data_IF_220416083957
#
_entry.id   IF_220416083957
#
_cell.length_a   1.000
_cell.length_b   1.000
_cell.length_c   1.000
_cell.angle_alpha   90.00
_cell.angle_beta   90.00
_cell.angle_gamma   90.00
#
_symmetry.space_group_name_H-M   'P 1'
#
loop_
_entity.id
_entity.type
_entity.pdbx_description
1 polymer ?
#
# COMPACT_ATOMS: atom_id res chain seq x y z
N UNK A 1 6.75 7.15 19.90
CA UNK A 1 7.58 7.85 19.10
C UNK A 1 8.44 9.33 20.29
N UNK A 2 9.56 9.57 19.63
CA UNK A 2 10.38 10.65 20.16
C UNK A 2 10.21 11.44 19.20
N UNK A 3 9.89 11.72 17.95
CA UNK A 3 10.23 12.49 16.94
C UNK A 3 8.60 12.85 16.38
N UNK A 4 8.86 14.15 15.72
CA UNK A 4 7.13 14.06 14.95
C UNK A 4 7.19 13.45 13.67
N UNK A 5 6.29 12.24 13.42
CA UNK A 5 6.37 11.96 12.15
C UNK A 5 6.12 13.05 10.72
N UNK A 6 5.33 14.05 10.99
CA UNK A 6 5.77 14.68 10.11
C UNK A 6 6.66 15.86 9.71
N UNK A 7 7.38 16.09 11.09
CA UNK A 7 8.49 16.79 11.00
C UNK A 7 9.55 16.00 10.26
N UNK A 8 9.32 14.89 10.57
CA UNK A 8 10.49 13.76 9.84
C UNK A 8 10.18 13.48 8.44
N UNK A 9 8.90 13.43 8.06
CA UNK A 9 8.08 13.44 6.23
C UNK A 9 8.81 14.70 5.90
N UNK A 10 9.44 15.81 5.99
CA UNK A 10 9.92 16.76 5.51
C UNK A 10 11.35 16.97 5.14
N UNK A 11 11.90 16.18 6.37
CA UNK A 11 13.46 16.80 6.76
C UNK A 11 14.06 14.96 6.03
N UNK A 12 13.29 13.94 5.89
CA UNK A 12 14.25 13.03 5.04
C UNK A 12 13.96 12.82 3.80
N UNK A 13 14.52 12.01 3.12
CA UNK A 13 14.76 11.76 1.79
C UNK A 13 14.61 9.92 1.67
N UNK A 14 14.20 9.24 0.58
CA UNK A 14 15.06 7.54 0.66
C UNK A 14 16.13 7.75 0.49
N UNK A 15 17.08 8.48 -0.12
CA UNK A 15 18.20 8.19 -0.77
C UNK A 15 19.35 8.23 1.38
N UNK A 16 18.70 9.43 1.82
CA UNK A 16 19.85 8.99 2.73
C UNK A 16 19.62 7.96 4.12
N UNK A 17 18.55 7.80 3.90
CA UNK A 17 17.60 6.38 4.89
C UNK A 17 18.56 5.20 4.54
N UNK A 18 18.01 5.19 2.52
CA UNK A 18 19.29 3.78 2.26
C UNK A 18 20.91 3.96 2.58
N UNK A 19 21.60 4.95 2.49
CA UNK A 19 22.73 5.10 2.97
C UNK A 19 22.93 4.88 4.85
N UNK A 20 21.95 5.64 5.48
CA UNK A 20 22.08 5.35 6.73
C UNK A 20 22.00 3.48 6.96
N UNK A 21 20.69 3.17 6.49
CA UNK A 21 20.39 1.51 6.87
C UNK A 21 21.67 0.83 6.02
N UNK A 22 22.20 0.76 4.69
CA UNK A 22 23.50 0.44 4.70
C UNK A 22 24.20 0.30 5.56
N UNK A 23 25.09 1.44 6.38
CA UNK A 23 25.62 1.45 7.25
C UNK A 23 25.25 0.88 8.15
N UNK A 24 24.69 0.54 8.61
CA UNK A 24 23.96 -0.48 9.65
C UNK A 24 23.78 -1.78 9.80
N UNK A 25 23.86 -2.13 8.16
CA UNK A 25 23.94 -3.77 7.59
C UNK A 25 22.50 -3.82 7.17
N UNK A 26 21.58 -3.15 6.69
CA UNK A 26 20.58 -3.26 5.73
C UNK A 26 20.99 -3.20 4.76
N UNK A 27 20.83 -4.17 3.42
CA UNK A 27 21.24 -4.14 2.68
C UNK A 27 20.07 -4.33 1.44
N UNK A 28 18.40 -4.94 2.16
CA UNK A 28 17.37 -5.87 1.38
C UNK A 28 16.44 -4.21 2.22
N UNK A 29 16.66 -3.01 1.89
CA UNK A 29 15.93 -2.01 2.71
C UNK A 29 14.57 -1.25 1.39
N UNK A 30 15.22 -1.56 -0.04
CA UNK A 30 14.13 -0.61 -0.52
C UNK A 30 13.81 -1.55 -1.97
N UNK A 31 12.59 -0.57 -1.95
CA UNK A 31 11.48 -1.43 -2.83
C UNK A 31 11.69 -1.17 -4.36
N UNK A 32 11.53 -2.27 -5.22
CA UNK A 32 11.85 -2.29 -6.50
C UNK A 32 10.86 -0.84 -7.01
N UNK A 33 11.71 0.04 -8.01
CA UNK A 33 11.50 1.02 -8.37
C UNK A 33 10.49 0.67 -9.84
N UNK A 34 9.60 -0.45 -9.57
CA UNK A 34 8.49 -0.77 -10.57
C UNK A 34 7.26 0.15 -9.80
N UNK A 35 7.38 -0.07 -8.45
CA UNK A 35 6.24 0.90 -8.01
C UNK A 35 6.39 2.15 -7.74
N UNK A 36 5.20 3.05 -8.12
CA UNK A 36 5.47 4.45 -8.60
C UNK A 36 4.58 5.13 -8.12
N UNK A 37 4.61 6.95 -7.34
CA UNK A 37 3.58 6.92 -6.82
C UNK A 37 2.91 7.99 -7.98
N UNK A 38 1.05 7.86 -7.48
CA UNK A 38 0.16 8.76 -8.43
C UNK A 38 0.55 9.79 -8.94
N UNK A 39 1.48 10.53 -8.17
CA UNK A 39 1.91 11.81 -8.23
C UNK A 39 3.33 12.12 -7.48
N UNK A 40 4.31 12.79 -8.33
CA UNK A 40 5.67 12.37 -8.37
C UNK A 40 6.37 13.22 -6.78
N UNK A 41 5.81 14.14 -6.84
CA UNK A 41 5.69 14.99 -5.29
C UNK A 41 4.94 14.25 -4.23
N UNK A 42 4.81 12.89 -3.91
CA UNK A 42 3.70 12.21 -3.34
C UNK A 42 4.89 11.48 -2.22
N UNK A 43 4.75 11.68 -1.01
CA UNK A 43 5.72 11.14 -0.13
C UNK A 43 4.75 10.44 1.43
N UNK A 44 5.04 9.40 1.56
CA UNK A 44 4.38 8.41 2.64
C UNK A 44 5.38 8.12 3.67
N UNK A 45 4.95 8.27 5.01
CA UNK A 45 5.84 7.71 5.94
C UNK A 45 4.54 7.59 7.46
N UNK A 46 4.75 6.37 7.56
CA UNK A 46 4.05 5.93 8.66
C UNK A 46 4.48 4.21 8.69
N UNK A 47 3.84 3.43 10.17
CA UNK A 47 3.84 1.95 10.32
C UNK A 47 2.62 1.14 9.31
N UNK A 48 3.11 0.20 8.96
CA UNK A 48 2.26 -0.35 7.77
C UNK A 48 1.20 -1.25 8.71
N UNK A 49 0.23 -1.19 8.00
CA UNK A 49 -0.50 -2.05 7.66
C UNK A 49 -0.45 -3.27 6.96
N UNK A 50 -0.04 -4.42 7.30
CA UNK A 50 0.23 -5.22 5.47
C UNK A 50 -1.51 -6.04 5.48
N UNK A 51 -1.33 -6.40 4.46
CA UNK A 51 -2.68 -7.25 3.52
C UNK A 51 -2.07 -7.98 2.35
N UNK A 52 -2.40 -8.82 2.18
CA UNK A 52 -2.47 -9.97 0.41
C UNK A 52 -3.79 -10.25 0.33
N UNK A 53 -3.92 -10.09 -1.04
CA UNK A 53 -4.63 -10.25 -2.03
C UNK A 53 -4.19 -11.64 -3.03
N UNK A 54 -5.29 -13.04 -2.77
CA UNK A 54 -5.03 -13.83 -3.37
C UNK A 54 -6.14 -13.86 -4.78
N UNK A 55 -5.32 -14.92 -5.55
CA UNK A 55 -6.11 -15.10 -6.55
C UNK A 55 -7.44 -16.36 -6.27
N UNK A 56 -8.53 -15.78 -7.44
CA UNK A 56 -9.80 -16.32 -7.05
C UNK A 56 -10.27 -16.14 -8.78
N UNK A 57 -11.31 -18.08 -8.59
CA UNK A 57 -11.62 -18.27 -9.92
C UNK A 57 -13.29 -18.17 -10.10
N UNK A 58 -13.97 -17.62 -8.77
CA UNK A 58 -15.68 -17.89 -8.78
C UNK A 58 -15.50 -16.30 -8.04
N UNK A 59 -17.37 -15.56 -8.84
CA UNK A 59 -17.46 -14.78 -8.02
C UNK A 59 -17.82 -15.16 -6.62
N UNK A 60 -17.33 -14.32 -5.72
CA UNK A 60 -17.97 -14.80 -4.34
C UNK A 60 -19.62 -14.28 -4.25
N UNK A 61 -20.29 -14.55 -3.16
CA UNK A 61 -21.72 -14.26 -2.87
C UNK A 61 -21.63 -12.77 -2.46
N UNK A 62 -20.81 -12.11 -1.82
CA UNK A 62 -20.51 -10.27 -1.25
C UNK A 62 -19.06 -10.18 -1.76
N UNK A 63 -18.60 -9.81 -2.70
CA UNK A 63 -17.69 -9.39 -3.75
C UNK A 63 -16.85 -8.13 -2.72
N UNK A 64 -16.19 -7.64 -2.11
CA UNK A 64 -15.07 -6.97 -1.86
C UNK A 64 -15.47 -6.69 -0.13
N UNK A 65 -16.53 -7.39 0.52
CA UNK A 65 -16.73 -7.79 1.81
C UNK A 65 -15.33 -8.05 2.37
N UNK A 66 -14.49 -8.65 2.37
CA UNK A 66 -13.49 -9.50 2.80
C UNK A 66 -12.75 -8.30 2.63
N UNK A 67 -12.44 -7.43 1.55
CA UNK A 67 -11.09 -6.39 1.76
C UNK A 67 -11.83 -4.87 2.43
N UNK A 68 -13.03 -4.78 2.51
CA UNK A 68 -13.70 -3.67 3.63
C UNK A 68 -13.40 -3.92 5.06
N UNK A 69 -13.66 -5.41 5.13
CA UNK A 69 -13.36 -6.12 6.80
C UNK A 69 -12.09 -5.99 7.12
N UNK A 70 -11.11 -5.79 6.08
CA UNK A 70 -9.46 -5.42 6.26
C UNK A 70 -9.38 -4.12 6.33
N UNK A 71 -9.89 -2.85 5.24
CA UNK A 71 -9.52 -2.04 6.04
C UNK A 71 -10.39 -1.09 7.04
N UNK A 72 -11.45 -1.99 7.51
CA UNK A 72 -12.07 -1.05 8.87
C UNK A 72 -11.05 -1.35 9.91
N UNK A 73 -9.97 -2.82 9.99
CA UNK A 73 -8.79 -2.38 11.05
C UNK A 73 -7.61 -1.66 10.64
N UNK A 74 -7.45 -0.64 9.83
CA UNK A 74 -7.01 0.17 9.38
C UNK A 74 -6.60 1.69 10.88
N UNK A 75 -5.45 1.73 11.00
CA UNK A 75 -5.74 2.63 12.28
C UNK A 75 -5.20 4.06 11.42
N UNK A 76 -5.41 4.79 12.16
CA UNK A 76 -4.67 6.30 11.92
C UNK A 76 -3.35 6.59 12.04
N UNK A 77 -2.94 7.06 10.73
CA UNK A 77 -1.49 7.25 10.55
C UNK A 77 -0.29 5.71 10.32
N UNK A 78 -1.48 4.51 9.88
CA UNK A 78 -0.92 3.48 9.27
C UNK A 78 -0.74 3.81 8.07
N UNK A 79 0.32 3.03 6.88
CA UNK A 79 -0.21 2.77 5.53
C UNK A 79 -0.40 1.36 5.08
N UNK A 80 -1.27 1.63 4.47
CA UNK A 80 -2.22 -0.06 4.07
C UNK A 80 -1.38 -0.07 2.99
N UNK A 81 -0.30 -1.62 3.61
CA UNK A 81 0.36 -2.41 2.29
C UNK A 81 -0.61 -3.29 1.74
N UNK A 82 -0.63 -3.42 0.38
CA UNK A 82 -1.48 -4.47 -0.35
C UNK A 82 -0.49 -5.32 -1.11
N UNK A 83 -0.38 -6.57 -1.16
CA UNK A 83 0.61 -7.42 -1.70
C UNK A 83 -0.42 -8.48 -2.73
N UNK A 84 -0.01 -8.71 -4.03
CA UNK A 84 -1.11 -9.21 -4.48
C UNK A 84 -0.05 -10.58 -5.10
N UNK A 85 1.23 -10.95 -4.68
CA UNK A 85 1.98 -12.15 -5.08
C UNK A 85 1.84 -12.17 -6.94
N UNK A 86 1.83 -10.86 -7.72
CA UNK A 86 1.84 -11.16 -8.96
C UNK A 86 0.86 -11.33 -9.95
N UNK A 87 -0.40 -11.47 -8.69
CA UNK A 87 -2.03 -10.98 -9.50
C UNK A 87 -1.88 -9.85 -10.48
N UNK A 88 -1.59 -9.93 -11.54
CA UNK A 88 -2.13 -8.36 -12.15
C UNK A 88 -3.34 -8.25 -13.25
N UNK A 89 -4.07 -9.66 -12.80
CA UNK A 89 -5.10 -9.88 -14.10
C UNK A 89 -6.04 -8.86 -13.79
N UNK A 90 -5.99 -7.75 -12.51
CA UNK A 90 -7.23 -6.97 -12.20
C UNK A 90 -6.66 -5.66 -11.64
N UNK A 91 -7.03 -4.67 -10.95
CA UNK A 91 -7.16 -3.36 -10.33
C UNK A 91 -7.96 -3.96 -8.76
N UNK A 92 -6.75 -4.18 -7.75
CA UNK A 92 -7.41 -4.42 -6.57
C UNK A 92 -7.55 -2.79 -5.70
N UNK A 93 -7.82 -1.98 -5.99
CA UNK A 93 -7.30 -0.50 -5.21
C UNK A 93 -8.19 0.71 -6.59
N UNK A 94 -8.74 1.24 -5.91
CA UNK A 94 -9.50 2.60 -6.76
C UNK A 94 -10.20 3.28 -5.85
N UNK A 95 -11.10 4.04 -6.48
CA UNK A 95 -11.69 5.28 -5.60
C UNK A 95 -12.47 4.87 -4.20
N UNK A 96 -13.03 3.59 -4.27
CA UNK A 96 -13.99 3.02 -3.22
C UNK A 96 -12.84 2.90 -2.21
N UNK A 97 -12.16 2.34 -1.84
CA UNK A 97 -10.87 1.97 -1.08
C UNK A 97 -10.07 3.35 -0.80
N UNK A 98 -9.86 4.05 -1.49
CA UNK A 98 -8.96 4.78 -1.22
C UNK A 98 -9.84 5.93 -0.51
N UNK A 99 -11.41 6.33 -0.21
CA UNK A 99 -11.92 7.20 0.26
C UNK A 99 -12.05 6.08 1.60
N UNK A 100 -12.42 4.72 1.96
CA UNK A 100 -12.19 4.06 2.68
C UNK A 100 -10.90 4.25 3.90
N UNK A 101 -9.61 3.88 3.49
CA UNK A 101 -8.81 4.43 3.36
C UNK A 101 -8.50 6.03 4.10
N UNK A 102 -8.66 6.53 3.66
CA UNK A 102 -8.95 8.40 3.92
C UNK A 102 -9.32 8.53 5.32
N UNK A 103 -11.00 8.16 4.95
CA UNK A 103 -11.87 8.24 6.33
C UNK A 103 -11.14 7.31 7.43
N UNK A 104 -10.42 6.46 7.49
CA UNK A 104 -10.12 5.88 8.41
C UNK A 104 -8.40 6.91 8.84
N UNK A 105 -8.50 7.72 8.34
CA UNK A 105 -6.61 8.21 8.61
C UNK A 105 -5.93 7.79 7.86
N UNK A 106 -5.84 6.37 6.95
CA UNK A 106 -4.30 6.47 6.48
C UNK A 106 -3.59 7.47 6.01
N UNK A 107 -2.60 6.97 6.60
CA UNK A 107 -0.87 7.89 5.98
C UNK A 107 -0.76 8.17 4.40
N UNK A 108 -1.64 6.53 3.73
CA UNK A 108 -1.27 6.48 2.17
C UNK A 108 -1.49 4.97 2.28
N UNK A 109 -0.92 4.74 0.63
CA UNK A 109 -0.73 3.37 0.29
C UNK A 109 0.34 2.52 -0.71
N UNK A 110 0.44 1.93 -0.35
CA UNK A 110 1.69 0.93 -0.89
C UNK A 110 1.61 -0.44 -1.35
N UNK A 111 1.06 -0.74 -2.86
CA UNK A 111 0.30 -1.27 -3.86
C UNK A 111 1.16 -2.28 -4.82
N UNK A 112 1.45 -3.45 -4.10
CA UNK A 112 1.51 -4.81 -5.06
C UNK A 112 1.03 -4.78 -6.28
N UNK A 113 0.41 -3.79 -6.90
CA UNK A 113 -0.85 -4.18 -7.83
C UNK A 113 -1.11 -3.74 -8.62
N UNK A 114 -2.15 -3.64 -9.36
CA UNK A 114 -2.75 -2.25 -10.30
C UNK A 114 -3.82 -1.70 -9.34
N UNK A 115 -3.76 -0.74 -9.74
CA UNK A 115 -5.00 0.57 -9.53
C UNK A 115 -6.00 1.05 -10.66
N UNK A 116 -6.97 1.31 -10.33
CA UNK A 116 -8.15 2.26 -11.29
C UNK A 116 -8.69 3.37 -10.64
N UNK A 117 -9.69 4.09 -11.75
CA UNK A 117 -10.32 5.10 -10.87
C UNK A 117 -9.32 6.59 -10.82
N UNK A 118 -8.17 6.64 -11.45
CA UNK A 118 -7.31 7.44 -11.57
C UNK A 118 -7.27 8.48 -11.59
N UNK A 119 -8.01 9.30 -11.88
CA UNK A 119 -8.63 10.65 -12.23
C UNK A 119 -9.24 11.03 -10.84
N UNK A 120 -10.24 10.19 -10.26
CA UNK A 120 -10.80 10.59 -8.57
C UNK A 120 -9.67 9.99 -7.81
N UNK A 121 -8.57 9.06 -7.69
CA UNK A 121 -7.70 9.24 -6.89
C UNK A 121 -6.83 10.64 -6.99
N UNK A 122 -6.69 11.01 -7.76
CA UNK A 122 -6.02 12.33 -8.27
C UNK A 122 -6.64 13.71 -7.55
N UNK A 123 -8.09 13.69 -7.60
CA UNK A 123 -8.46 15.00 -7.32
C UNK A 123 -9.07 14.58 -5.87
N UNK A 124 -8.41 13.47 -5.43
CA UNK A 124 -8.72 13.33 -3.89
C UNK A 124 -7.68 13.84 -2.95
N UNK A 125 -6.57 13.80 -4.16
CA UNK A 125 -4.98 14.51 -3.46
C UNK A 125 -4.38 13.01 -2.38
N UNK A 126 -4.88 12.24 -2.57
CA UNK A 126 -4.57 10.71 -1.60
C UNK A 126 -3.75 10.27 -1.81
N UNK A 127 -2.11 10.01 -1.12
CA UNK A 127 -1.15 9.36 -1.67
C UNK A 127 -0.81 7.56 -2.00
N UNK A 128 -0.67 7.49 -3.15
CA UNK A 128 -0.88 5.79 -3.24
C UNK A 128 0.31 6.17 -4.40
N UNK A 129 0.81 4.83 -4.28
CA UNK A 129 2.20 4.05 -4.87
C UNK A 129 1.56 2.69 -5.62
N UNK A 130 1.82 2.72 -6.58
CA UNK A 130 1.09 1.28 -7.22
C UNK A 130 2.37 0.72 -8.56
N UNK A 131 2.08 -0.37 -8.90
CA UNK A 131 2.65 -0.96 -10.09
C UNK A 131 2.20 -0.03 -11.80
N UNK A 132 1.11 -0.27 -11.65
CA UNK A 132 0.12 -0.01 -12.83
C UNK A 132 -1.02 0.17 -12.60
N UNK A 133 -1.37 0.20 -14.11
CA UNK A 133 -3.29 0.77 -13.96
C UNK A 133 -3.80 -0.83 -14.79
N UNK A 134 -5.15 -0.71 -14.48
CA UNK A 134 -6.12 -1.82 -14.88
C UNK A 134 -7.24 -1.79 -15.02
N UNK A 135 -8.11 -1.47 -15.43
CA UNK A 135 -9.43 -0.67 -15.45
C UNK A 135 -10.43 -2.21 -14.65
N UNK A 136 -9.97 -3.71 -14.82
CA UNK A 136 -10.82 -4.48 -14.43
C UNK A 136 -10.84 -4.50 -13.16
N UNK A 137 -12.07 -4.80 -12.64
CA UNK A 137 -12.45 -5.22 -10.81
C UNK A 137 -11.96 -6.58 -10.30
N UNK A 138 -11.24 -6.35 -9.20
CA UNK A 138 -10.90 -7.24 -8.34
C UNK A 138 -11.76 -8.55 -8.11
N UNK A 139 -13.40 -8.05 -8.52
CA UNK A 139 -14.45 -8.95 -8.07
C UNK A 139 -14.37 -10.28 -8.76
N UNK A 140 -14.23 -11.70 -8.07
CA UNK A 140 -14.38 -12.76 -8.79
C UNK A 140 -12.61 -13.02 -9.50
N UNK A 141 -11.75 -12.41 -8.84
CA UNK A 141 -10.30 -12.46 -9.55
C UNK A 141 -9.26 -12.20 -8.36
N UNK A 142 -9.47 -11.25 -7.40
CA UNK A 142 -8.76 -11.35 -6.38
C UNK A 142 -9.69 -10.89 -5.30
N UNK A 143 -9.09 -11.55 -4.33
CA UNK A 143 -9.73 -11.44 -2.90
C UNK A 143 -8.81 -10.86 -1.95
N UNK A 144 -8.97 -10.08 -1.12
CA UNK A 144 -7.94 -9.58 0.14
C UNK A 144 -8.63 -9.84 1.07
N UNK A 145 -7.98 -11.27 1.88
CA UNK A 145 -9.11 -11.79 2.96
C UNK A 145 -8.15 -11.77 4.67
N UNK A 146 -6.47 -11.41 4.27
CA UNK A 146 -5.80 -11.76 5.45
C UNK A 146 -4.80 -10.04 5.47
N UNK A 147 -4.49 -9.71 7.08
CA UNK A 147 -4.06 -8.73 7.25
C UNK A 147 -2.99 -8.50 8.59
N UNK A 148 -1.95 -7.81 8.63
CA UNK A 148 -1.54 -7.43 9.49
C UNK A 148 -0.55 -8.87 10.20
N UNK A 149 -0.37 -9.37 8.89
CA UNK A 149 0.68 -10.69 8.69
C UNK A 149 2.04 -10.28 8.40
N UNK A 150 3.03 -10.40 8.48
CA UNK A 150 4.56 -10.23 7.87
C UNK A 150 4.14 -11.10 5.47
N UNK A 151 4.60 -9.82 4.96
CA UNK A 151 4.57 -10.24 3.81
C UNK A 151 5.79 -9.66 2.97
N UNK A 152 6.36 -9.86 1.87
CA UNK A 152 6.87 -9.93 0.58
C UNK A 152 6.96 -9.17 -0.57
N UNK A 153 7.61 -8.08 -0.43
CA UNK A 153 7.18 -7.07 -1.78
C UNK A 153 8.74 -6.98 -2.41
N UNK A 154 8.77 -7.34 -3.48
CA UNK A 154 10.39 -7.03 -4.47
C UNK A 154 11.53 -7.82 -3.81
N UNK A 155 11.41 -8.84 -2.99
CA UNK A 155 12.14 -9.51 -2.16
C UNK A 155 12.48 -8.73 -0.68
N UNK A 156 12.05 -7.65 -0.80
CA UNK A 156 11.85 -7.07 0.93
C UNK A 156 11.17 -7.53 1.66
N UNK A 157 10.90 -7.88 2.64
CA UNK A 157 10.25 -8.82 3.88
C UNK A 157 9.32 -6.91 5.11
N UNK A 158 8.18 -6.98 4.64
CA UNK A 158 7.90 -6.24 5.56
C UNK A 158 6.67 -6.39 6.69
N UNK A 159 6.80 -6.18 7.79
CA UNK A 159 5.87 -6.70 9.04
C UNK A 159 5.00 -5.76 9.05
N UNK A 160 4.22 -6.00 10.28
CA UNK A 160 2.73 -5.25 10.72
C UNK A 160 3.87 -4.34 11.36
N UNK A 161 3.75 -3.01 11.41
CA UNK A 161 4.19 -2.07 12.33
C UNK A 161 5.34 -1.31 11.80
N UNK A 162 6.20 -2.24 10.64
CA UNK A 162 7.47 -1.50 9.72
C UNK A 162 7.52 -0.30 9.51
N UNK A 163 8.00 0.57 9.90
CA UNK A 163 7.47 1.95 9.40
C UNK A 163 7.94 2.24 7.96
N UNK A 164 7.61 2.25 6.41
CA UNK A 164 7.56 2.40 5.36
C UNK A 164 7.74 4.13 5.32
N UNK A 165 8.64 4.51 4.63
CA UNK A 165 8.56 5.73 3.65
C UNK A 165 9.58 5.67 2.46
#
# INVERSE_FOLDING_TARGET
MKYDVNELKHQLYSGILCDVMDGMGYRNQAISNKINPLNDETVIFGPAFTSIGTEVYSMPEDPLTAQCKVVDQLGEGEIYVLVTRGNYNCAVFGELFATAVKARKGAGVLLDGYARDLKALKEMDFPVFFRGKNPKTSKGRCEINECQIPVTMDGVAIRPGDYIF
#
